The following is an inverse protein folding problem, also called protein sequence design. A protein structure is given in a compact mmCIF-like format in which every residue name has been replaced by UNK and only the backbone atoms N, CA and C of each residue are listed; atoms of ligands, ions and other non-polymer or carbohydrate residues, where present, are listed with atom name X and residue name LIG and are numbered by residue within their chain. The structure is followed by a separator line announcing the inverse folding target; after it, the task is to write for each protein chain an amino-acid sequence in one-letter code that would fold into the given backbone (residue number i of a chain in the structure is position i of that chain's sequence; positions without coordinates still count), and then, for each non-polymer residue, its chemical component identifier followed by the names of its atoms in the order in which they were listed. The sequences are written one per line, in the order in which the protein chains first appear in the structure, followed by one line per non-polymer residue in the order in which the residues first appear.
data_IF_803820814335
#
_entry.id   IF_803820814335
#
_cell.length_a   1.000
_cell.length_b   1.000
_cell.length_c   1.000
_cell.angle_alpha   90.00
_cell.angle_beta   90.00
_cell.angle_gamma   90.00
#
_symmetry.space_group_name_H-M   'P 1'
#
loop_
_entity.id
_entity.type
_entity.pdbx_description
1 polymer ?
#
# COMPACT_ATOMS: atom_id res chain seq x y z
N UNK A 1 -21.74 -41.74 -1.58
CA UNK A 1 -21.09 -41.29 -2.51
C UNK A 1 -21.23 -39.33 -2.21
N UNK A 2 -22.83 -39.37 -1.74
CA UNK A 2 -23.10 -37.73 -1.18
C UNK A 2 -22.21 -37.58 -0.22
N UNK A 3 -22.02 -38.27 1.07
CA UNK A 3 -22.13 -37.59 1.70
C UNK A 3 -20.04 -37.57 1.74
N UNK A 4 -19.48 -38.16 0.92
CA UNK A 4 -17.74 -37.78 0.87
C UNK A 4 -17.72 -36.42 0.07
N UNK A 5 -18.46 -36.27 -0.99
CA UNK A 5 -18.17 -35.32 -1.60
C UNK A 5 -18.59 -33.95 -0.71
N UNK A 6 -19.36 -33.91 0.37
CA UNK A 6 -19.89 -33.03 0.52
C UNK A 6 -18.75 -32.79 2.04
N UNK A 7 -17.75 -33.52 2.58
CA UNK A 7 -16.64 -33.83 3.31
C UNK A 7 -15.60 -33.51 2.82
N UNK A 8 -15.07 -33.47 1.43
CA UNK A 8 -14.57 -32.73 0.63
C UNK A 8 -14.45 -31.17 0.18
N UNK A 9 -15.84 -30.93 -0.15
CA UNK A 9 -16.06 -29.40 -0.27
C UNK A 9 -15.79 -28.73 1.20
N UNK A 10 -16.24 -28.86 2.13
CA UNK A 10 -16.04 -28.52 3.45
C UNK A 10 -14.63 -28.58 3.62
N UNK A 11 -13.61 -29.25 3.44
CA UNK A 11 -12.20 -29.57 3.77
C UNK A 11 -11.70 -28.35 3.06
N UNK A 12 -11.72 -28.43 1.94
CA UNK A 12 -11.48 -27.53 1.01
C UNK A 12 -11.86 -26.12 1.16
N UNK A 13 -13.07 -25.81 1.72
CA UNK A 13 -13.54 -24.57 2.57
C UNK A 13 -12.30 -24.26 3.76
N UNK A 14 -12.34 -25.08 4.13
CA UNK A 14 -11.35 -25.24 5.55
C UNK A 14 -9.93 -24.86 5.67
N UNK A 15 -9.41 -25.19 4.55
CA UNK A 15 -8.13 -24.80 3.81
C UNK A 15 -7.92 -23.37 3.36
N UNK A 16 -9.14 -22.44 2.56
CA UNK A 16 -9.38 -21.57 1.51
C UNK A 16 -9.51 -20.28 3.49
N UNK A 17 -9.16 -20.65 4.26
CA UNK A 17 -10.08 -19.09 5.33
C UNK A 17 -8.48 -19.55 6.29
N UNK A 18 -7.71 -20.30 5.55
CA UNK A 18 -6.55 -20.25 6.92
C UNK A 18 -5.76 -18.66 6.42
N UNK A 19 -6.37 -17.58 6.98
CA UNK A 19 -5.94 -16.14 6.90
C UNK A 19 -4.11 -16.26 7.70
N UNK A 20 -3.49 -16.39 6.51
CA UNK A 20 -1.98 -16.61 7.39
C UNK A 20 -1.94 -14.66 7.78
N UNK A 21 -2.05 -14.58 9.12
CA UNK A 21 -1.81 -13.36 9.47
C UNK A 21 -0.40 -13.07 9.35
N UNK A 22 0.19 -12.68 8.72
CA UNK A 22 1.80 -12.35 8.81
C UNK A 22 1.93 -11.00 9.49
N UNK A 23 2.21 -11.20 10.59
CA UNK A 23 2.78 -9.77 11.86
C UNK A 23 3.60 -9.40 10.41
N UNK A 24 2.92 -7.81 10.79
CA UNK A 24 3.66 -6.72 10.24
C UNK A 24 4.85 -6.46 10.63
N UNK A 25 6.11 -6.32 10.46
CA UNK A 25 7.22 -5.85 10.91
C UNK A 25 7.30 -4.85 12.20
N UNK A 26 7.52 -4.75 13.30
CA UNK A 26 7.82 -3.38 13.82
C UNK A 26 8.13 -2.23 13.23
N UNK A 27 7.93 -1.20 12.91
CA UNK A 27 8.44 0.30 12.52
C UNK A 27 9.60 0.77 12.99
N UNK A 28 10.70 0.70 12.66
CA UNK A 28 11.41 1.37 13.40
C UNK A 28 11.68 2.99 13.35
N UNK A 29 12.06 3.19 14.89
CA UNK A 29 11.76 5.05 14.72
C UNK A 29 12.78 5.73 13.90
N UNK A 30 12.88 7.02 13.56
CA UNK A 30 13.18 7.81 12.30
C UNK A 30 14.16 8.27 12.74
N UNK A 31 15.62 8.83 12.30
CA UNK A 31 16.33 8.87 12.30
C UNK A 31 16.40 10.72 12.67
N UNK A 32 17.55 11.00 13.22
CA UNK A 32 17.17 12.83 13.46
C UNK A 32 17.80 13.51 12.27
N UNK A 33 18.36 12.71 11.09
CA UNK A 33 18.67 13.08 9.89
C UNK A 33 18.50 12.24 8.80
N UNK A 34 17.87 12.78 7.69
CA UNK A 34 16.96 11.87 6.56
C UNK A 34 18.79 11.48 5.70
N UNK A 35 19.04 10.88 4.92
CA UNK A 35 20.02 10.27 4.40
C UNK A 35 20.33 11.43 2.65
N UNK A 36 21.53 12.13 2.35
CA UNK A 36 21.30 12.91 1.12
C UNK A 36 21.34 11.62 0.26
N UNK A 37 20.48 11.65 -0.81
CA UNK A 37 19.96 11.33 -1.85
C UNK A 37 20.99 12.06 -3.35
N UNK A 38 21.84 11.03 -4.39
CA UNK A 38 22.30 11.97 -5.13
C UNK A 38 21.38 11.20 -6.47
N UNK A 39 21.12 11.74 -7.29
CA UNK A 39 21.01 11.67 -9.14
C UNK A 39 21.07 12.72 -9.92
N UNK A 40 20.99 12.12 -11.24
CA UNK A 40 21.89 12.99 -12.70
C UNK A 40 20.37 13.61 -13.38
N UNK A 41 20.70 14.35 -13.63
CA UNK A 41 19.93 14.98 -14.78
C UNK A 41 20.94 15.83 -15.87
N UNK A 42 20.81 15.15 -16.68
CA UNK A 42 21.65 15.76 -18.10
C UNK A 42 22.84 15.80 -17.66
N UNK A 43 23.74 14.73 -17.19
CA UNK A 43 24.98 14.52 -17.10
C UNK A 43 25.63 15.59 -15.64
N UNK A 44 24.29 16.32 -14.77
CA UNK A 44 24.67 17.26 -13.69
C UNK A 44 24.19 16.13 -12.37
N UNK A 45 25.09 15.97 -11.25
CA UNK A 45 24.75 15.77 -10.38
C UNK A 45 23.94 16.27 -9.40
N UNK A 46 22.68 15.90 -8.83
CA UNK A 46 22.17 16.58 -7.50
C UNK A 46 21.50 15.91 -6.76
N UNK A 47 21.73 16.57 -4.88
CA UNK A 47 21.52 16.19 -3.66
C UNK A 47 20.22 16.50 -3.56
N UNK A 48 19.67 15.45 -3.19
CA UNK A 48 18.39 15.73 -2.45
C UNK A 48 19.21 15.72 -0.71
N UNK A 49 19.08 17.02 -0.20
CA UNK A 49 19.72 16.45 0.87
C UNK A 49 18.23 16.78 2.68
N UNK A 50 18.17 16.47 3.46
CA UNK A 50 17.35 16.68 4.92
C UNK A 50 16.76 17.52 4.44
N UNK A 51 16.93 18.59 4.44
CA UNK A 51 16.23 20.25 4.05
C UNK A 51 15.55 19.96 3.14
N UNK A 52 15.34 19.25 1.86
CA UNK A 52 14.67 19.12 0.40
C UNK A 52 13.72 18.01 1.02
N UNK A 53 14.11 17.03 1.93
CA UNK A 53 13.05 15.87 2.03
C UNK A 53 11.97 16.77 3.39
N UNK A 54 12.50 17.21 3.78
CA UNK A 54 11.70 17.96 5.05
C UNK A 54 10.31 18.70 4.51
N UNK A 55 10.86 19.56 3.20
CA UNK A 55 10.12 20.58 2.27
C UNK A 55 9.15 19.76 1.83
N UNK A 56 9.64 18.41 1.02
CA UNK A 56 8.72 17.67 0.29
C UNK A 56 7.77 16.79 1.03
N UNK A 57 8.37 16.38 2.46
CA UNK A 57 7.04 15.85 3.33
C UNK A 57 5.63 16.59 3.63
N UNK A 58 6.63 18.26 3.91
CA UNK A 58 5.06 19.36 4.64
C UNK A 58 4.99 19.91 3.06
N UNK A 59 5.35 20.16 2.54
CA UNK A 59 4.55 20.87 1.45
C UNK A 59 3.83 20.21 0.11
N UNK A 60 4.61 18.63 0.16
CA UNK A 60 3.22 17.70 -0.77
C UNK A 60 2.61 16.80 0.14
N UNK A 61 3.47 15.77 0.66
CA UNK A 61 2.75 14.54 1.54
C UNK A 61 1.84 15.45 2.70
N UNK A 62 2.18 16.20 3.18
CA UNK A 62 1.48 16.87 4.40
C UNK A 62 0.06 17.68 3.74
N UNK A 63 0.26 17.92 2.78
CA UNK A 63 -0.66 18.76 1.79
C UNK A 63 -2.02 17.81 1.31
N UNK A 64 -3.24 18.32 1.95
CA UNK A 64 -4.06 17.84 1.82
C UNK A 64 -5.12 17.49 0.32
N UNK A 65 -4.20 18.86 -0.74
CA UNK A 65 -4.58 19.06 -1.83
C UNK A 65 -4.18 17.67 -2.88
N UNK A 66 -2.76 17.40 -2.16
CA UNK A 66 -2.31 15.91 -2.66
C UNK A 66 -2.64 14.76 -1.84
N UNK A 67 -2.52 14.73 -0.51
CA UNK A 67 -2.61 13.24 0.06
C UNK A 67 -3.68 13.36 1.11
N UNK A 68 -4.85 12.89 1.56
CA UNK A 68 -6.14 12.83 2.05
C UNK A 68 -5.78 12.50 3.58
N UNK A 69 -4.98 11.68 3.35
CA UNK A 69 -4.40 10.92 4.97
C UNK A 69 -3.44 11.64 5.69
N UNK A 70 -3.96 11.75 6.93
CA UNK A 70 -2.82 12.84 8.12
C UNK A 70 -1.56 12.32 8.58
N UNK A 71 -0.26 12.49 7.37
CA UNK A 71 0.99 11.94 7.45
C UNK A 71 1.67 12.85 8.68
N UNK A 72 1.25 13.99 8.79
CA UNK A 72 1.94 15.11 10.02
C UNK A 72 1.97 14.43 11.60
N UNK A 73 1.38 13.90 11.94
CA UNK A 73 1.20 13.20 13.10
C UNK A 73 1.75 11.53 13.01
N UNK A 74 2.75 10.73 12.28
CA UNK A 74 2.55 9.84 12.04
C UNK A 74 4.35 9.72 12.02
N UNK A 75 4.83 9.55 13.45
CA UNK A 75 6.42 9.74 13.70
C UNK A 75 7.13 8.69 12.49
N UNK A 76 6.47 7.88 11.80
CA UNK A 76 7.35 7.26 10.82
C UNK A 76 7.18 7.20 9.29
N UNK A 77 6.66 8.40 9.16
CA UNK A 77 6.10 9.27 7.88
C UNK A 77 7.52 9.15 6.99
N UNK A 78 8.52 9.10 7.38
CA UNK A 78 9.77 9.05 6.30
C UNK A 78 10.11 7.60 5.76
N UNK A 79 9.53 6.60 6.24
CA UNK A 79 8.87 5.41 5.53
C UNK A 79 8.17 5.61 4.03
N UNK A 80 7.66 6.40 3.61
CA UNK A 80 6.84 6.45 2.69
C UNK A 80 7.70 6.67 1.37
N UNK A 81 9.36 6.75 2.08
CA UNK A 81 10.25 7.03 0.98
C UNK A 81 11.38 6.25 0.83
N UNK A 82 11.75 6.09 2.20
CA UNK A 82 12.70 5.32 2.83
C UNK A 82 12.21 3.73 2.74
N UNK A 83 13.64 3.15 3.00
CA UNK A 83 13.31 1.30 3.70
C UNK A 83 13.43 1.66 5.09
N UNK A 84 12.96 0.64 5.86
CA UNK A 84 13.38 0.47 7.13
C UNK A 84 14.34 0.63 7.46
N UNK A 85 15.82 0.94 6.93
CA UNK A 85 16.70 1.02 7.80
C UNK A 85 17.50 2.52 7.85
N UNK A 86 16.31 2.99 7.21
CA UNK A 86 16.18 5.08 6.48
C UNK A 86 17.95 5.51 6.01
N UNK A 87 18.39 4.45 5.84
CA UNK A 87 20.00 4.19 4.88
C UNK A 87 19.56 4.58 3.00
N UNK A 88 18.70 3.36 3.37
CA UNK A 88 18.28 3.46 1.33
C UNK A 88 16.67 4.12 1.15
N UNK A 89 16.13 4.15 -0.03
CA UNK A 89 15.28 4.18 -0.62
C UNK A 89 14.30 3.07 -1.06
N UNK A 90 12.68 2.80 -1.10
CA UNK A 90 12.23 2.11 -1.23
C UNK A 90 11.87 2.15 -2.38
N UNK A 91 11.04 0.99 -2.57
CA UNK A 91 10.38 1.59 -4.02
C UNK A 91 9.59 2.01 -4.65
N UNK A 92 8.96 3.19 -3.55
CA UNK A 92 8.31 4.34 -3.89
C UNK A 92 9.20 5.46 -3.79
N UNK A 93 9.72 5.62 -2.93
CA UNK A 93 11.26 6.41 -3.06
C UNK A 93 12.00 6.33 -4.50
N UNK A 94 12.56 5.01 -4.68
CA UNK A 94 12.93 4.87 -5.90
C UNK A 94 12.57 5.51 -7.35
N UNK A 95 10.78 5.28 -7.37
CA UNK A 95 10.44 5.72 -8.41
C UNK A 95 10.34 7.33 -8.66
N UNK A 96 10.06 7.76 -7.22
CA UNK A 96 10.33 9.53 -7.32
C UNK A 96 11.45 9.64 -7.60
N UNK A 97 12.51 9.24 -7.27
CA UNK A 97 13.94 9.44 -7.97
C UNK A 97 14.33 9.69 -9.20
N UNK A 98 13.25 8.31 -9.74
CA UNK A 98 13.47 8.07 -11.29
C UNK A 98 12.72 9.08 -12.04
N UNK A 99 11.04 9.15 -11.56
CA UNK A 99 10.88 10.71 -12.32
C UNK A 99 11.56 11.88 -12.52
N UNK A 100 12.01 12.14 -11.20
CA UNK A 100 12.52 13.64 -10.86
C UNK A 100 13.98 13.48 -11.69
N UNK A 101 14.79 12.23 -11.81
CA UNK A 101 15.78 12.85 -12.83
C UNK A 101 15.27 13.03 -14.06
N UNK A 102 13.92 12.32 -14.63
CA UNK A 102 13.34 12.95 -15.92
C UNK A 102 13.25 14.43 -15.88
N UNK A 103 13.36 15.44 -14.98
CA UNK A 103 12.06 16.30 -14.95
C UNK A 103 13.54 17.80 -14.81
N UNK A 104 14.19 17.18 -13.74
CA UNK A 104 15.36 18.38 -13.39
C UNK A 104 16.05 18.55 -11.86
N UNK A 105 16.58 19.47 -11.50
CA UNK A 105 16.45 19.89 -10.02
C UNK A 105 16.00 19.60 -9.05
N UNK A 106 16.56 19.34 -7.84
CA UNK A 106 15.53 18.73 -6.44
C UNK A 106 14.75 20.06 -5.93
N UNK A 107 13.95 20.82 -6.86
CA UNK A 107 13.12 21.77 -6.27
C UNK A 107 11.92 21.00 -5.89
N UNK A 108 11.22 22.10 -4.99
CA UNK A 108 9.68 21.41 -4.64
C UNK A 108 8.68 21.52 -5.77
N UNK A 109 8.71 22.35 -6.55
CA UNK A 109 8.21 22.28 -7.62
C UNK A 109 7.67 20.35 -8.48
N UNK A 110 9.28 20.78 -8.45
CA UNK A 110 10.03 19.64 -9.78
C UNK A 110 9.89 18.16 -8.81
N UNK A 111 9.88 17.98 -7.51
CA UNK A 111 9.73 16.94 -6.97
C UNK A 111 7.93 17.04 -6.82
N UNK A 112 6.99 18.09 -6.94
CA UNK A 112 5.57 17.80 -6.70
C UNK A 112 5.32 17.00 -8.31
N UNK A 113 6.14 17.57 -8.95
CA UNK A 113 5.58 17.11 -10.36
C UNK A 113 5.88 15.93 -10.57
N UNK A 114 7.20 15.25 -10.16
CA UNK A 114 7.61 13.84 -10.17
C UNK A 114 6.56 12.49 -9.25
N UNK A 115 6.32 13.68 -8.05
CA UNK A 115 5.04 12.78 -7.19
C UNK A 115 3.57 12.53 -8.15
N UNK A 116 3.43 13.64 -8.41
CA UNK A 116 2.06 13.99 -9.42
C UNK A 116 2.16 12.73 -10.64
N UNK A 117 3.62 12.73 -11.46
CA UNK A 117 3.66 11.30 -12.22
C UNK A 117 3.59 10.02 -12.08
N UNK A 118 3.96 9.71 -10.82
CA UNK A 118 4.10 8.92 -10.28
C UNK A 118 2.88 8.02 -9.12
N UNK A 119 2.05 8.66 -9.21
CA UNK A 119 0.48 8.81 -8.00
C UNK A 119 -0.17 7.37 -8.43
N UNK A 120 -0.21 7.68 -9.62
CA UNK A 120 -1.32 6.39 -10.24
C UNK A 120 -0.27 4.98 -10.40
N UNK A 121 0.56 4.80 -10.39
CA UNK A 121 1.55 3.50 -10.20
C UNK A 121 0.81 2.82 -9.92
N UNK A 122 1.04 1.76 -9.83
CA UNK A 122 0.63 0.42 -8.53
C UNK A 122 1.60 0.78 -7.90
N UNK A 123 1.30 0.36 -6.50
CA UNK A 123 1.78 0.11 -5.37
C UNK A 123 2.01 -1.13 -4.73
N UNK A 124 2.94 -1.32 -3.90
CA UNK A 124 3.65 -2.36 -2.89
C UNK A 124 2.67 -2.74 -2.36
N UNK A 125 1.72 -2.42 -1.70
CA UNK A 125 0.21 -2.18 -1.09
C UNK A 125 -0.63 -2.95 -2.07
N UNK A 126 -1.15 -4.61 -1.70
CA UNK A 126 -1.55 -4.80 -2.77
C UNK A 126 -3.00 -4.61 -2.84
N UNK A 127 -3.87 -4.17 -4.30
CA UNK A 127 -4.98 -3.91 -4.46
C UNK A 127 -4.90 -2.53 -4.67
N UNK A 128 -3.72 -0.98 -4.07
CA UNK A 128 -3.76 0.26 -4.63
C UNK A 128 -2.65 1.11 -5.58
N UNK A 129 -3.02 1.72 -6.14
CA UNK A 129 -1.72 3.08 -6.42
C UNK A 129 -1.37 3.29 -5.22
N UNK A 130 0.23 3.80 -5.86
CA UNK A 130 0.65 4.93 -4.69
C UNK A 130 0.13 6.45 -4.11
N UNK A 131 -1.21 6.45 -4.73
CA UNK A 131 -1.93 7.58 -3.88
C UNK A 131 -2.99 7.38 -3.14
N UNK A 132 -3.57 5.69 -4.07
CA UNK A 132 -4.27 5.43 -2.84
C UNK A 132 -4.06 4.78 -1.86
N UNK A 133 -3.04 4.26 -1.61
CA UNK A 133 -2.18 3.67 -0.83
C UNK A 133 -2.26 5.15 0.33
N UNK A 134 -1.28 5.77 -0.06
CA UNK A 134 -1.00 6.99 1.12
C UNK A 134 -2.09 7.91 1.03
N UNK A 135 -3.42 7.88 0.34
CA UNK A 135 -4.75 8.16 0.97
C UNK A 135 -5.51 7.29 1.89
N UNK A 136 -4.78 6.12 1.77
CA UNK A 136 -5.25 5.09 3.09
C UNK A 136 -4.66 4.72 4.34
N UNK A 137 -3.04 6.00 4.51
CA UNK A 137 -2.18 5.98 5.93
C UNK A 137 -1.37 4.53 5.15
N UNK A 138 -1.22 3.79 4.15
CA UNK A 138 -0.40 3.21 3.73
C UNK A 138 0.85 3.33 3.51
N UNK A 139 1.75 2.94 3.74
CA UNK A 139 3.64 3.16 2.82
C UNK A 139 3.15 2.65 1.58
N UNK A 140 3.48 2.99 0.30
CA UNK A 140 3.14 2.61 -0.84
C UNK A 140 4.51 2.12 -1.11
N UNK A 141 5.80 1.99 -0.63
CA UNK A 141 6.94 1.32 -1.07
C UNK A 141 7.24 0.08 -0.35
N UNK A 142 6.22 -0.41 0.82
CA UNK A 142 6.33 -1.62 1.70
C UNK A 142 5.24 -2.24 1.65
N UNK A 143 5.61 -3.92 1.05
CA UNK A 143 4.50 -4.87 0.58
C UNK A 143 3.57 -5.41 1.73
N UNK A 144 3.99 -5.27 3.02
CA UNK A 144 3.37 -5.71 4.06
C UNK A 144 2.31 -4.57 4.47
N UNK A 145 2.81 -3.06 4.20
CA UNK A 145 2.01 -2.09 4.83
C UNK A 145 0.79 -2.05 4.80
N UNK A 146 0.06 -2.27 5.72
CA UNK A 146 -1.95 -2.24 5.94
C UNK A 146 -2.45 -0.77 5.45
N UNK A 147 -3.15 -0.47 5.23
CA UNK A 147 -3.99 0.73 4.98
C UNK A 147 -4.54 0.77 6.90
N UNK A 148 -4.59 2.08 7.07
CA UNK A 148 -4.79 2.32 8.22
C UNK A 148 -6.68 2.79 8.02
N UNK A 149 -7.24 3.52 6.85
CA UNK A 149 -8.14 3.72 6.80
C UNK A 149 -8.54 2.56 5.72
N UNK A 150 -9.58 2.12 6.00
CA UNK A 150 -9.95 0.80 4.86
C UNK A 150 -10.80 1.80 4.21
N UNK A 151 -10.86 0.83 2.77
CA UNK A 151 -11.25 1.49 1.35
C UNK A 151 -12.94 0.76 1.06
N UNK A 152 -14.25 1.46 1.32
CA UNK A 152 -15.15 0.83 1.22
C UNK A 152 -15.77 -0.32 0.32
N UNK A 153 -14.22 0.36 -0.52
CA UNK A 153 -14.92 -0.64 -1.81
C UNK A 153 -14.38 -2.43 -1.23
N UNK A 154 -13.05 -2.19 -0.47
CA UNK A 154 -12.74 -3.50 -0.01
C UNK A 154 -13.53 -4.20 1.09
N UNK A 155 -14.33 -3.02 1.83
CA UNK A 155 -15.46 -3.75 2.53
C UNK A 155 -16.62 -4.28 1.64
N UNK A 156 -16.85 -3.98 0.97
CA UNK A 156 -18.16 -4.59 -0.18
C UNK A 156 -17.46 -5.80 -0.72
N UNK A 157 -16.15 -5.74 -1.10
CA UNK A 157 -15.59 -6.99 -1.91
C UNK A 157 -15.77 -8.34 -0.42
N UNK A 158 -15.60 -7.93 0.60
CA UNK A 158 -15.74 -9.07 1.80
C UNK A 158 -16.94 -9.02 2.47
N UNK A 159 -17.72 -8.21 2.17
CA UNK A 159 -19.56 -8.68 2.17
C UNK A 159 -19.69 -9.38 1.20
N UNK A 160 -19.43 -9.37 -0.05
CA UNK A 160 -19.90 -10.22 -1.29
C UNK A 160 -19.65 -11.15 -1.12
N UNK A 161 -18.08 -11.56 -1.01
CA UNK A 161 -17.48 -12.91 -0.57
C UNK A 161 -18.56 -13.76 -0.07
N UNK A 162 -18.52 -12.59 1.29
CA UNK A 162 -19.51 -13.87 2.29
C UNK A 162 -21.07 -13.84 2.11
N UNK A 163 -21.80 -13.29 1.36
CA UNK A 163 -23.09 -13.31 0.70
C UNK A 163 -22.92 -14.69 -0.24
N UNK A 164 -22.11 -14.50 -1.13
CA UNK A 164 -21.91 -15.54 -1.67
C UNK A 164 -21.84 -17.05 -1.39
N UNK A 165 -20.62 -16.98 0.12
CA UNK A 165 -20.81 -18.27 0.63
C UNK A 165 -22.04 -18.54 1.36
N UNK A 166 -22.85 -17.89 1.67
CA UNK A 166 -24.16 -17.78 2.42
C UNK A 166 -25.02 -18.31 1.18
N UNK A 167 -25.22 -17.87 -0.25
CA UNK A 167 -26.15 -18.26 -0.81
C UNK A 167 -25.57 -19.45 -1.14
N UNK A 168 -24.20 -19.94 -1.22
CA UNK A 168 -23.74 -21.39 -1.98
C UNK A 168 -24.26 -22.59 -1.18
N UNK A 169 -24.51 -21.94 0.59
CA UNK A 169 -24.69 -22.84 1.52
C UNK A 169 -26.23 -23.17 1.00
N UNK A 170 -27.03 -22.07 0.87
CA UNK A 170 -28.81 -22.56 0.78
C UNK A 170 -29.26 -23.07 -0.35
N UNK A 171 -28.23 -23.30 -1.68
CA UNK A 171 -28.48 -23.55 -2.35
C UNK A 171 -28.11 -25.72 -2.19
N UNK A 172 -26.88 -25.63 -2.01
CA UNK A 172 -26.75 -27.27 -1.23
C UNK A 172 -27.99 -27.36 -0.38
N UNK A 173 -28.20 -26.70 1.05
CA UNK A 173 -29.35 -26.95 1.84
C UNK A 173 -30.01 -27.76 0.89
N UNK A 174 -30.85 -26.98 -0.20
CA UNK A 174 -32.20 -27.71 -0.47
C UNK A 174 -31.62 -28.84 -1.78
N UNK A 175 -30.25 -28.55 -2.29
CA UNK A 175 -30.23 -29.57 -3.24
C UNK A 175 -30.07 -30.90 -2.31
N UNK A 176 -29.19 -31.14 -1.43
CA UNK A 176 -29.51 -32.11 -0.55
C UNK A 176 -30.46 -32.62 0.29
N UNK A 177 -31.42 -31.86 0.98
CA UNK A 177 -32.84 -32.06 1.33
C UNK A 177 -34.01 -32.32 0.11
N UNK A 178 -33.81 -31.85 -0.94
CA UNK A 178 -35.23 -32.24 -1.74
C UNK A 178 -35.09 -33.60 -2.38
N UNK A 179 -33.89 -34.75 -2.01
CA UNK A 179 -34.22 -35.95 -2.68
C UNK A 179 -33.60 -36.60 -1.14
N UNK A 180 -33.90 -36.38 0.00
CA UNK A 180 -34.14 -37.16 1.60
C UNK A 180 -35.41 -37.38 1.47
N UNK A 181 -36.19 -37.57 0.60
CA UNK A 181 -37.31 -38.87 0.38
C UNK A 181 -37.16 -39.59 -0.47
#
# INVERSE_FOLDING_TARGET
MKKLFVLLVLALFAFATMSVSSASPALPAPPSTLPTVTYYYHNTSYNITNSIWDKFFKDVIDNKTYVKYSWSNVSTQYLIVFDLSYTGLNHFGLELISALSGIGSPTIANMTKAFISIENQPSLVHGYTNIGALNAGAYPGLSFSKPAVQSKVKEYEEITAIVAIIAVMFVLYFYFNRNGK
#
